data_IF_194936639145
#
_entry.id   IF_194936639145
#
_cell.length_a   1.000
_cell.length_b   1.000
_cell.length_c   1.000
_cell.angle_alpha   90.00
_cell.angle_beta   90.00
_cell.angle_gamma   90.00
#
_symmetry.space_group_name_H-M   'P 1'
#
loop_
_entity.id
_entity.type
_entity.pdbx_description
1 polymer ?
#
# COMPACT_ATOMS: atom_id res chain seq x y z
N UNK A 1 3.48 7.08 -26.41
CA UNK A 1 4.54 7.12 -25.22
C UNK A 1 4.90 5.65 -26.14
N UNK A 2 6.22 5.98 -25.88
CA UNK A 2 7.19 4.85 -26.28
C UNK A 2 7.34 3.87 -25.05
N UNK A 3 7.14 2.69 -25.60
CA UNK A 3 7.00 2.25 -24.13
C UNK A 3 8.34 1.41 -23.90
N UNK A 4 8.85 1.58 -22.37
CA UNK A 4 9.96 1.73 -21.81
C UNK A 4 10.97 0.78 -22.10
N UNK A 5 10.44 -0.03 -22.97
CA UNK A 5 11.11 -1.54 -23.17
C UNK A 5 11.84 -1.21 -24.99
N UNK A 6 11.13 -0.61 -25.13
CA UNK A 6 11.55 -0.01 -27.08
C UNK A 6 12.73 1.24 -26.58
N UNK A 7 12.72 1.85 -25.53
CA UNK A 7 13.09 2.76 -25.35
C UNK A 7 14.72 2.08 -24.68
N UNK A 8 14.78 1.07 -24.04
CA UNK A 8 15.81 0.18 -23.60
C UNK A 8 16.72 -0.45 -24.54
N UNK A 9 15.82 -1.09 -25.41
CA UNK A 9 16.40 -1.92 -26.92
C UNK A 9 17.14 -1.00 -27.54
N UNK A 10 16.44 -0.05 -27.98
CA UNK A 10 17.15 1.59 -28.50
C UNK A 10 18.79 1.87 -28.20
N UNK A 11 18.32 2.17 -26.57
CA UNK A 11 19.94 2.33 -26.18
C UNK A 11 21.03 1.37 -26.23
N UNK A 12 20.58 0.22 -26.21
CA UNK A 12 21.09 -1.07 -26.12
C UNK A 12 21.66 -1.06 -27.63
N UNK A 13 21.04 -0.90 -28.71
CA UNK A 13 21.65 -1.31 -29.68
C UNK A 13 22.50 0.48 -30.19
N UNK A 14 22.00 1.35 -29.79
CA UNK A 14 22.78 2.42 -29.79
C UNK A 14 24.40 2.47 -29.12
N UNK A 15 24.36 2.12 -27.82
CA UNK A 15 25.86 1.65 -27.20
C UNK A 15 26.85 0.57 -28.13
N UNK A 16 26.03 -0.26 -28.86
CA UNK A 16 27.06 -0.84 -30.10
C UNK A 16 27.49 0.28 -31.20
N UNK A 17 27.00 0.79 -31.57
CA UNK A 17 27.89 2.25 -32.69
C UNK A 17 28.83 2.68 -31.75
N UNK A 18 29.72 2.48 -33.22
CA UNK A 18 30.79 3.28 -32.97
C UNK A 18 30.58 5.15 -33.17
N UNK A 19 29.96 5.68 -33.81
CA UNK A 19 29.56 6.98 -33.43
C UNK A 19 27.99 7.02 -33.73
N UNK A 20 27.48 6.67 -31.63
CA UNK A 20 25.96 6.82 -31.15
C UNK A 20 25.52 8.33 -31.70
N UNK A 21 24.69 8.40 -32.62
CA UNK A 21 23.62 9.78 -32.52
C UNK A 21 22.32 9.69 -32.86
N UNK A 22 21.73 10.48 -32.00
CA UNK A 22 20.23 11.14 -31.91
C UNK A 22 20.41 12.37 -31.99
N UNK A 23 19.19 12.31 -33.33
CA UNK A 23 18.53 13.48 -33.48
C UNK A 23 19.87 14.57 -34.53
N UNK A 24 20.83 13.92 -35.05
CA UNK A 24 21.93 14.85 -35.66
C UNK A 24 23.26 15.73 -34.39
N UNK A 25 23.16 14.50 -33.19
CA UNK A 25 23.65 14.93 -31.87
C UNK A 25 24.68 13.53 -31.87
N UNK A 26 25.78 13.78 -31.93
CA UNK A 26 26.83 12.34 -31.70
C UNK A 26 26.94 12.62 -30.07
N UNK A 27 26.97 11.14 -29.10
CA UNK A 27 26.81 10.98 -27.71
C UNK A 27 28.24 9.82 -27.76
N UNK A 28 28.97 10.33 -26.51
CA UNK A 28 30.21 9.34 -25.99
C UNK A 28 29.43 8.35 -25.93
N UNK A 29 29.63 7.15 -26.30
CA UNK A 29 29.70 5.35 -25.77
C UNK A 29 29.22 5.63 -24.03
N UNK A 30 29.79 6.18 -23.24
CA UNK A 30 29.56 6.69 -21.88
C UNK A 30 28.09 6.97 -21.44
N UNK A 31 28.21 7.99 -22.46
CA UNK A 31 26.73 8.61 -22.04
C UNK A 31 25.47 7.90 -22.26
N UNK A 32 25.68 7.49 -23.38
CA UNK A 32 24.48 6.25 -23.62
C UNK A 32 24.19 5.03 -23.19
N UNK A 33 25.35 4.68 -22.59
CA UNK A 33 25.70 3.64 -21.04
C UNK A 33 24.71 4.20 -20.15
N UNK A 34 25.19 5.71 -19.69
CA UNK A 34 24.37 6.48 -18.46
C UNK A 34 22.83 6.13 -18.68
N UNK A 35 22.37 6.44 -19.98
CA UNK A 35 21.31 7.05 -20.15
C UNK A 35 20.38 5.95 -20.09
N UNK A 36 20.99 4.36 -20.27
CA UNK A 36 20.46 3.33 -20.31
C UNK A 36 20.37 2.57 -19.07
N UNK A 37 20.81 2.61 -17.97
CA UNK A 37 21.19 2.23 -16.76
C UNK A 37 20.19 3.73 -16.07
N UNK A 38 19.88 4.72 -16.27
CA UNK A 38 18.80 5.87 -15.69
C UNK A 38 17.36 4.98 -16.08
N UNK A 39 17.08 4.61 -17.47
CA UNK A 39 15.76 4.54 -17.80
C UNK A 39 15.67 3.00 -17.22
N UNK A 40 16.79 2.11 -16.87
CA UNK A 40 16.07 1.08 -16.35
C UNK A 40 16.10 1.19 -14.40
N UNK A 41 16.72 1.93 -14.40
CA UNK A 41 16.75 2.58 -12.53
C UNK A 41 15.14 3.17 -12.56
N UNK A 42 14.77 3.77 -13.58
CA UNK A 42 13.47 4.57 -13.22
C UNK A 42 12.39 3.36 -13.68
N UNK A 43 12.15 2.64 -14.47
CA UNK A 43 11.99 1.11 -14.46
C UNK A 43 11.79 0.12 -13.30
N UNK A 44 12.50 0.28 -12.26
CA UNK A 44 12.78 -1.17 -11.34
C UNK A 44 11.76 -0.04 -9.89
N UNK A 45 12.04 1.31 -10.47
CA UNK A 45 11.25 2.00 -9.32
C UNK A 45 9.64 2.38 -9.42
N UNK A 46 9.87 2.39 -10.75
CA UNK A 46 8.37 2.49 -11.27
C UNK A 46 7.43 0.82 -10.95
N UNK A 47 8.59 -0.07 -11.37
CA UNK A 47 7.91 -1.68 -11.22
C UNK A 47 7.63 -1.90 -9.85
N UNK A 48 8.56 -1.21 -8.95
CA UNK A 48 8.58 -1.01 -7.34
C UNK A 48 7.34 -0.53 -6.55
N UNK A 49 7.42 0.48 -7.22
CA UNK A 49 5.87 1.52 -7.18
C UNK A 49 4.65 1.54 -7.55
N UNK A 50 4.70 0.18 -8.47
CA UNK A 50 3.21 -0.40 -9.14
C UNK A 50 3.00 -1.15 -8.60
N UNK A 51 3.67 -1.93 -7.63
CA UNK A 51 3.64 -3.47 -6.57
C UNK A 51 2.56 -2.45 -5.66
N UNK A 52 1.13 -3.04 -5.62
CA UNK A 52 0.44 -2.71 -4.68
C UNK A 52 0.67 -3.50 -3.35
N UNK A 53 0.79 -2.78 -2.21
CA UNK A 53 1.49 -3.18 -0.93
C UNK A 53 1.03 -4.29 -0.27
N UNK A 54 1.40 -5.76 0.17
CA UNK A 54 1.36 -6.55 0.66
C UNK A 54 0.39 -6.50 1.73
N UNK A 55 -0.83 -6.75 2.15
CA UNK A 55 -2.00 -6.82 3.32
C UNK A 55 -2.52 -7.96 3.64
N UNK A 56 -2.59 -8.46 5.04
CA UNK A 56 -4.41 -9.13 5.40
C UNK A 56 -4.83 -8.50 4.74
N UNK A 57 -5.92 -9.16 4.50
CA UNK A 57 -7.39 -8.84 4.26
C UNK A 57 -8.00 -7.89 5.66
N UNK A 58 -8.01 -8.45 7.10
CA UNK A 58 -8.00 -7.46 7.71
C UNK A 58 -7.36 -5.95 8.12
N UNK A 59 -6.06 -6.40 7.54
CA UNK A 59 -4.96 -4.89 8.34
C UNK A 59 -5.57 -3.88 6.75
N UNK A 60 -5.67 -4.49 5.18
CA UNK A 60 -6.27 -3.87 4.08
C UNK A 60 -7.38 -2.71 4.74
N UNK A 61 -8.32 -4.07 5.34
CA UNK A 61 -9.83 -3.42 5.74
C UNK A 61 -9.95 -2.27 6.59
N UNK A 62 -9.16 -2.53 7.91
CA UNK A 62 -8.46 -1.69 8.79
C UNK A 62 -8.02 0.16 8.29
N UNK A 63 -7.12 -0.37 6.93
CA UNK A 63 -6.75 1.00 6.46
C UNK A 63 -8.22 1.86 5.85
N UNK A 64 -8.22 1.04 4.97
CA UNK A 64 -9.65 1.56 4.54
C UNK A 64 -10.82 2.07 5.39
N UNK A 65 -10.97 1.25 6.68
CA UNK A 65 -12.36 2.16 7.54
C UNK A 65 -11.98 2.80 8.05
N UNK A 66 -10.36 2.89 8.81
CA UNK A 66 -10.31 4.13 9.27
C UNK A 66 -9.74 5.68 8.48
N UNK A 67 -9.37 5.21 6.46
CA UNK A 67 -9.19 6.31 6.35
C UNK A 67 -10.69 7.47 5.54
N UNK A 68 -11.67 6.31 5.97
CA UNK A 68 -13.10 7.11 5.56
C UNK A 68 -13.43 7.15 7.04
N UNK A 69 -13.47 6.99 8.23
CA UNK A 69 -14.21 7.20 9.27
C UNK A 69 -13.57 7.43 10.46
N UNK A 70 -12.24 7.61 10.83
CA UNK A 70 -11.69 8.13 11.94
C UNK A 70 -11.91 8.94 12.70
N UNK A 71 -12.73 10.41 11.90
CA UNK A 71 -13.11 11.20 12.99
C UNK A 71 -14.73 10.73 12.79
N UNK A 72 -15.59 9.84 12.80
CA UNK A 72 -16.96 9.21 12.98
C UNK A 72 -16.86 8.77 14.53
N UNK A 73 -17.91 8.68 15.24
CA UNK A 73 -17.72 7.63 16.48
C UNK A 73 -18.48 6.56 16.28
N UNK A 74 -19.42 6.01 15.19
CA UNK A 74 -20.04 5.57 14.46
C UNK A 74 -19.72 5.04 12.92
N UNK A 75 -19.73 3.60 12.33
CA UNK A 75 -20.14 3.30 11.33
C UNK A 75 -21.45 3.75 10.95
N UNK A 76 -21.58 4.59 9.62
CA UNK A 76 -23.41 4.22 8.82
C UNK A 76 -23.44 3.00 9.00
N UNK A 77 -25.04 2.68 9.40
CA UNK A 77 -25.56 2.01 9.13
C UNK A 77 -25.62 0.59 7.89
N UNK A 78 -25.80 1.34 7.03
CA UNK A 78 -25.59 0.86 5.76
C UNK A 78 -24.33 0.44 4.84
N UNK A 79 -23.00 0.36 5.89
CA UNK A 79 -22.05 0.45 5.96
C UNK A 79 -21.81 -1.48 5.39
N UNK A 80 -21.12 -1.26 4.30
CA UNK A 80 -21.04 -2.96 4.31
C UNK A 80 -19.49 -3.32 3.66
N UNK A 81 -19.18 -4.61 3.95
CA UNK A 81 -17.78 -4.77 4.06
C UNK A 81 -17.25 -5.25 2.57
N UNK A 82 -18.69 -5.57 1.81
CA UNK A 82 -18.02 -5.48 0.13
C UNK A 82 -18.02 -4.29 -0.45
N UNK A 83 -18.09 -2.87 0.20
CA UNK A 83 -17.70 -1.45 -0.46
C UNK A 83 -16.15 -1.55 -0.12
N UNK A 84 -15.72 -1.75 1.14
CA UNK A 84 -14.02 -1.64 1.69
C UNK A 84 -14.13 -2.27 0.94
N UNK A 85 -13.94 -3.99 0.98
CA UNK A 85 -13.16 -5.18 0.19
C UNK A 85 -12.85 -4.52 -1.39
N UNK A 86 -13.76 -3.93 -2.07
CA UNK A 86 -13.65 -3.31 -3.43
C UNK A 86 -12.76 -1.83 -3.58
N UNK A 87 -12.57 -1.60 -2.07
CA UNK A 87 -11.66 0.17 -2.36
C UNK A 87 -10.34 -1.04 -1.92
N UNK A 88 -10.70 -1.45 -1.11
CA UNK A 88 -8.92 -2.68 -0.53
C UNK A 88 -8.19 -3.44 -1.56
N UNK A 89 -9.31 -3.92 -2.70
CA UNK A 89 -8.32 -4.14 -4.10
C UNK A 89 -7.94 -3.65 -4.83
N UNK A 90 -8.36 -2.28 -5.23
CA UNK A 90 -7.70 -1.18 -5.81
C UNK A 90 -6.65 -1.19 -5.15
N UNK A 91 -6.13 -1.12 -3.60
CA UNK A 91 -5.15 -0.38 -3.31
C UNK A 91 -4.29 -1.81 -2.97
N UNK A 92 -4.22 -2.80 -2.57
CA UNK A 92 -3.53 -3.63 -1.74
C UNK A 92 -3.36 -5.16 -2.61
N UNK A 93 -2.48 -5.77 -2.89
CA UNK A 93 -2.55 -7.42 -2.85
C UNK A 93 -3.24 -8.19 -1.57
N UNK A 94 -3.85 -9.20 -1.57
CA UNK A 94 -3.69 -9.70 -0.28
C UNK A 94 -2.92 -10.80 -0.57
N UNK A 95 -2.10 -10.92 0.97
CA UNK A 95 -1.69 -12.34 1.02
C UNK A 95 -1.63 -13.90 1.54
N UNK A 96 -3.34 -13.60 1.86
CA UNK A 96 -3.88 -15.01 2.41
C UNK A 96 -5.45 -15.21 2.12
N UNK A 97 -5.95 -16.14 2.09
CA UNK A 97 -6.96 -16.72 1.48
C UNK A 97 -7.81 -16.82 2.72
N UNK A 98 -7.69 -16.14 4.06
CA UNK A 98 -8.35 -16.65 5.18
C UNK A 98 -9.65 -16.40 5.28
N UNK A 99 -9.99 -17.32 5.44
CA UNK A 99 -12.11 -18.11 4.42
C UNK A 99 -12.73 -17.46 5.90
N UNK A 100 -12.01 -17.49 7.33
CA UNK A 100 -12.98 -16.70 8.40
C UNK A 100 -13.75 -15.16 7.65
N UNK A 101 -14.81 -14.84 7.30
CA UNK A 101 -15.38 -13.93 6.81
C UNK A 101 -15.77 -12.90 8.07
N UNK A 102 -14.73 -11.49 8.22
CA UNK A 102 -15.83 -10.35 8.81
C UNK A 102 -17.16 -10.44 7.92
N UNK A 103 -17.86 -10.36 9.05
CA UNK A 103 -19.88 -9.93 8.31
C UNK A 103 -19.58 -8.64 8.79
N UNK A 104 -18.92 -7.83 9.73
CA UNK A 104 -19.27 -6.37 10.13
C UNK A 104 -17.96 -5.66 10.16
N UNK A 105 -17.99 -4.13 9.81
CA UNK A 105 -17.00 -3.18 9.67
C UNK A 105 -16.56 -3.28 11.08
N UNK A 106 -17.26 -3.42 12.38
CA UNK A 106 -16.95 -3.80 13.80
C UNK A 106 -15.95 -4.34 13.77
N UNK A 107 -16.09 -6.06 13.48
CA UNK A 107 -15.64 -7.03 13.91
C UNK A 107 -14.17 -6.87 13.22
N UNK A 108 -13.72 -5.82 12.38
CA UNK A 108 -12.77 -5.69 11.58
C UNK A 108 -12.11 -4.83 12.39
N UNK A 109 -12.68 -4.05 12.90
CA UNK A 109 -11.64 -2.37 13.23
C UNK A 109 -13.05 -1.58 14.15
N UNK A 110 -13.36 -2.01 15.56
CA UNK A 110 -14.75 -1.57 16.40
C UNK A 110 -13.84 -0.31 16.70
N UNK A 111 -14.80 1.04 17.03
CA UNK A 111 -14.55 2.31 17.62
C UNK A 111 -14.45 1.96 18.54
N UNK A 112 -14.48 1.74 19.69
CA UNK A 112 -14.12 1.09 20.82
C UNK A 112 -13.31 0.04 21.06
N UNK A 113 -12.08 -0.52 20.70
CA UNK A 113 -11.87 -1.59 21.09
C UNK A 113 -11.51 -2.27 22.17
N UNK A 114 -11.87 -1.35 23.24
CA UNK A 114 -11.22 -1.80 24.85
C UNK A 114 -12.68 -2.62 25.19
N UNK A 115 -14.27 -1.73 24.94
CA UNK A 115 -15.16 -2.19 25.18
C UNK A 115 -15.23 -3.52 24.47
N UNK A 116 -15.10 -3.57 22.86
CA UNK A 116 -15.44 -4.48 22.27
C UNK A 116 -14.57 -5.56 22.28
N UNK A 117 -13.60 -5.81 23.15
CA UNK A 117 -12.72 -6.72 23.17
C UNK A 117 -12.90 -6.69 24.57
N UNK A 118 -13.15 -6.84 25.56
CA UNK A 118 -13.45 -6.75 27.17
C UNK A 118 -13.52 -8.13 27.72
N UNK A 119 -14.69 -9.13 26.75
CA UNK A 119 -14.31 -10.75 27.35
C UNK A 119 -13.48 -11.36 26.46
N UNK A 120 -12.78 -10.57 25.75
CA UNK A 120 -12.31 -11.71 24.58
C UNK A 120 -10.28 -11.33 23.92
N UNK A 121 -9.73 -11.51 25.69
CA UNK A 121 -8.35 -11.15 25.11
C UNK A 121 -7.70 -11.65 24.22
N UNK A 122 -7.82 -12.73 23.63
CA UNK A 122 -7.37 -13.42 22.35
C UNK A 122 -7.46 -12.63 20.95
N UNK A 123 -8.94 -12.14 21.04
CA UNK A 123 -9.12 -11.46 20.06
C UNK A 123 -8.83 -9.46 19.95
N UNK A 124 -7.98 -9.18 21.15
CA UNK A 124 -7.66 -8.12 21.37
C UNK A 124 -6.36 -8.24 20.89
N UNK A 125 -5.66 -9.44 21.16
CA UNK A 125 -4.24 -9.42 21.20
C UNK A 125 -3.70 -9.48 19.42
N UNK A 126 -5.00 -10.37 18.90
CA UNK A 126 -4.88 -10.50 17.61
C UNK A 126 -5.06 -9.11 16.72
N UNK A 127 -5.93 -8.10 16.83
CA UNK A 127 -5.95 -6.80 16.78
C UNK A 127 -5.22 -5.71 17.13
N UNK A 128 -4.75 -5.76 18.17
CA UNK A 128 -3.27 -4.99 18.05
C UNK A 128 -1.93 -5.79 17.82
N UNK A 129 -1.76 -6.78 17.21
CA UNK A 129 -0.86 -7.32 16.39
C UNK A 129 -1.04 -6.49 15.21
N UNK A 130 -2.29 -6.77 14.83
CA UNK A 130 -2.45 -5.88 12.97
C UNK A 130 -2.39 -4.60 13.30
N UNK A 131 -2.63 -3.65 14.09
CA UNK A 131 -2.68 -2.65 14.83
C UNK A 131 -1.11 -1.94 14.11
N UNK A 132 -0.06 -3.10 14.82
CA UNK A 132 1.40 -2.82 15.26
C UNK A 132 2.12 -3.06 13.94
N UNK A 133 1.58 -3.82 13.56
CA UNK A 133 2.08 -3.91 12.03
C UNK A 133 1.71 -2.85 10.91
N UNK A 134 0.69 -1.82 11.04
CA UNK A 134 0.05 -1.25 10.20
C UNK A 134 0.97 0.22 10.67
N UNK A 135 0.84 0.33 11.93
CA UNK A 135 1.40 1.56 12.57
C UNK A 135 3.07 1.79 12.06
N UNK A 136 3.79 0.50 11.84
CA UNK A 136 5.26 0.30 11.69
C UNK A 136 5.67 1.02 10.30
N UNK A 137 4.73 0.83 9.45
CA UNK A 137 5.02 1.04 7.73
C UNK A 137 4.08 2.21 7.74
N UNK A 138 2.96 2.67 8.50
CA UNK A 138 2.06 3.61 8.42
C UNK A 138 1.92 4.36 7.00
N UNK A 139 2.97 5.06 6.96
CA UNK A 139 3.20 5.87 5.44
C UNK A 139 3.17 5.08 4.08
N UNK A 140 3.32 3.74 4.09
CA UNK A 140 3.14 3.02 3.14
C UNK A 140 1.50 2.64 2.69
N UNK A 141 0.95 2.47 3.33
CA UNK A 141 -0.80 1.81 3.20
C UNK A 141 -1.79 3.17 3.51
N UNK A 142 -1.20 4.38 4.17
CA UNK A 142 -2.32 5.84 4.09
C UNK A 142 -2.19 6.26 3.28
N UNK A 143 -3.22 7.16 2.64
CA UNK A 143 -3.37 8.10 2.11
C UNK A 143 -3.56 9.49 2.50
N UNK A 144 -4.00 8.96 3.38
CA UNK A 144 -4.95 10.34 4.60
C UNK A 144 -4.12 10.37 5.73
N UNK A 145 -3.11 11.52 6.27
CA UNK A 145 -2.04 11.77 7.25
C UNK A 145 -3.33 11.80 8.38
N UNK A 146 -4.31 12.34 8.19
CA UNK A 146 -4.88 12.42 9.43
C UNK A 146 -5.45 10.79 10.24
N UNK A 147 -6.15 10.05 9.37
CA UNK A 147 -6.43 8.19 9.43
C UNK A 147 -5.41 8.04 10.39
N UNK A 148 -3.98 8.53 9.26
CA UNK A 148 -2.62 7.51 9.65
C UNK A 148 -2.38 8.08 10.84
N UNK A 149 -2.34 8.90 11.76
CA UNK A 149 -2.28 9.91 13.07
C UNK A 149 -3.30 9.60 13.75
N UNK A 150 -4.49 9.14 13.89
CA UNK A 150 -5.35 8.83 14.59
C UNK A 150 -5.18 6.96 14.48
N UNK A 151 -4.91 6.38 13.46
CA UNK A 151 -4.35 5.53 14.08
C UNK A 151 -3.03 4.37 14.89
N UNK A 152 -2.41 5.61 14.56
CA UNK A 152 -1.14 5.57 15.54
C UNK A 152 -1.60 5.92 16.85
N UNK A 153 -2.63 6.76 17.52
CA UNK A 153 -3.40 6.87 19.12
C UNK A 153 -4.21 6.23 19.31
N UNK A 154 -5.00 5.67 18.39
CA UNK A 154 -5.65 4.62 18.61
C UNK A 154 -4.31 3.09 18.74
N UNK A 155 -3.69 2.82 18.15
CA UNK A 155 -2.53 1.94 18.91
C UNK A 155 -2.16 2.31 20.28
N UNK A 156 -2.00 3.17 20.67
CA UNK A 156 -1.83 3.02 22.12
C UNK A 156 -2.43 3.42 23.09
N UNK A 157 -3.81 3.37 22.29
CA UNK A 157 -4.74 3.14 23.72
C UNK A 157 -5.35 1.92 23.69
N UNK A 158 -5.11 1.14 22.69
CA UNK A 158 -5.57 -0.30 22.88
C UNK A 158 -4.15 -1.00 23.33
N UNK A 159 -2.96 -0.55 23.63
CA UNK A 159 -1.65 -1.06 25.01
C UNK A 159 -2.31 -0.76 26.01
N UNK A 160 -3.32 0.32 26.56
CA UNK A 160 -3.11 0.77 27.31
C UNK A 160 -4.27 -0.09 28.36
N UNK A 161 -5.38 -0.40 27.29
CA UNK A 161 -6.31 -1.32 28.15
C UNK A 161 -6.01 -2.40 27.31
#
# INVERSE_FOLDING_TARGET
>A
MIPSEKLLSYLEDLAKKEHPEVNGKEYSRLQVLLAERLVRDVQNAIGIASQKPKLSRRRAFIVILEELYYNVPNYPKDLTLQGIHRRASQRFEFMNRDVKSFTTPMEVHPKDPCTFYEDNAHGKARYRSALKHLVLESHRYFEVPEAEASLKILFEDVKLC
#
